data_IF_713180469494
#
_entry.id   IF_713180469494
#
_cell.length_a   1.000
_cell.length_b   1.000
_cell.length_c   1.000
_cell.angle_alpha   90.00
_cell.angle_beta   90.00
_cell.angle_gamma   90.00
#
_symmetry.space_group_name_H-M   'P 1'
#
loop_
_entity.id
_entity.type
_entity.pdbx_description
1 polymer ?
#
# COMPACT_ATOMS: atom_id res chain seq x y z
N UNK A 1 -13.33 -0.72 -25.34
CA UNK A 1 -12.41 0.46 -25.86
C UNK A 1 -10.84 0.17 -25.44
N UNK A 2 -10.06 0.26 -26.45
CA UNK A 2 -8.70 0.62 -26.41
C UNK A 2 -7.97 1.37 -27.01
N UNK A 3 -7.10 2.31 -26.69
CA UNK A 3 -6.49 3.37 -26.27
C UNK A 3 -4.91 3.79 -26.25
N UNK A 4 -4.28 3.27 -27.64
CA UNK A 4 -2.59 3.40 -28.13
C UNK A 4 -1.95 4.93 -28.23
N UNK A 5 -0.70 4.36 -27.68
CA UNK A 5 -0.32 6.00 -27.58
C UNK A 5 0.64 5.91 -29.25
N UNK A 6 1.14 7.34 -29.21
CA UNK A 6 1.94 6.99 -30.79
C UNK A 6 2.23 6.12 -31.32
N UNK A 7 3.03 5.50 -30.71
CA UNK A 7 4.25 4.18 -30.92
C UNK A 7 3.10 3.08 -31.46
N UNK A 8 1.93 3.24 -30.57
CA UNK A 8 0.78 2.11 -30.91
C UNK A 8 0.90 0.75 -29.94
N UNK A 9 1.81 1.17 -28.30
CA UNK A 9 1.85 0.92 -27.46
C UNK A 9 0.13 0.96 -26.65
N UNK A 10 -0.62 0.33 -26.80
CA UNK A 10 -2.21 -0.24 -25.26
C UNK A 10 -1.81 1.37 -24.24
N UNK A 11 -2.66 1.73 -24.12
CA UNK A 11 -2.30 2.58 -23.33
C UNK A 11 -2.98 2.77 -22.02
N UNK A 12 -4.43 2.33 -22.58
CA UNK A 12 -5.52 2.11 -21.68
C UNK A 12 -6.32 1.37 -22.67
N UNK A 13 -6.69 0.08 -21.68
CA UNK A 13 -7.61 -0.94 -22.42
C UNK A 13 -8.87 -1.46 -21.25
N UNK A 14 -10.10 -1.36 -22.02
CA UNK A 14 -11.07 -1.25 -20.97
C UNK A 14 -12.79 -1.71 -21.52
N UNK A 15 -13.46 -1.72 -20.89
CA UNK A 15 -15.10 -2.43 -21.40
C UNK A 15 -15.83 -0.78 -21.30
N UNK A 16 -16.64 -0.78 -22.16
CA UNK A 16 -17.33 0.56 -22.45
C UNK A 16 -18.68 -0.47 -22.86
N UNK A 17 -19.88 0.38 -21.98
CA UNK A 17 -21.55 -0.25 -22.37
C UNK A 17 -22.40 1.09 -22.75
N UNK A 18 -22.90 0.72 -23.61
CA UNK A 18 -23.79 1.83 -24.46
C UNK A 18 -23.06 3.25 -24.37
N UNK A 19 -21.53 2.98 -24.37
CA UNK A 19 -21.35 4.63 -24.55
C UNK A 19 -20.36 4.97 -23.09
N UNK A 20 -20.70 4.33 -22.31
CA UNK A 20 -19.66 4.49 -20.92
C UNK A 20 -19.11 3.45 -20.33
N UNK A 21 -18.25 3.93 -19.33
CA UNK A 21 -17.51 2.97 -18.76
C UNK A 21 -17.94 2.04 -18.14
N UNK A 22 -18.05 0.60 -18.52
CA UNK A 22 -18.63 0.13 -17.58
C UNK A 22 -17.58 -1.67 -17.78
N UNK A 23 -17.19 -1.64 -16.33
CA UNK A 23 -16.21 -2.86 -16.00
C UNK A 23 -15.20 -2.62 -16.25
N UNK A 24 -13.66 -3.35 -15.77
CA UNK A 24 -12.57 -3.22 -15.69
C UNK A 24 -11.83 -2.15 -17.01
N UNK A 25 -11.09 -1.62 -16.52
CA UNK A 25 -10.34 -0.82 -17.01
C UNK A 25 -8.85 -0.64 -17.24
N UNK A 26 -8.07 -1.15 -17.69
CA UNK A 26 -6.38 -1.00 -17.38
C UNK A 26 -5.58 -0.06 -18.19
N UNK A 27 -4.59 0.18 -17.78
CA UNK A 27 -3.87 1.40 -17.85
C UNK A 27 -2.79 0.75 -18.15
N UNK A 28 -1.96 0.99 -18.99
CA UNK A 28 -0.40 0.86 -19.46
C UNK A 28 0.43 1.47 -19.26
N UNK A 29 1.14 1.87 -18.57
CA UNK A 29 2.62 2.87 -18.67
C UNK A 29 4.13 2.67 -19.71
N UNK A 30 4.31 2.90 -20.35
CA UNK A 30 4.95 2.16 -21.02
C UNK A 30 5.00 0.96 -22.36
N UNK A 31 3.99 0.39 -22.33
CA UNK A 31 3.24 -1.27 -22.46
C UNK A 31 3.45 -1.97 -21.29
N UNK A 32 3.56 -1.37 -19.96
CA UNK A 32 3.73 -2.28 -18.93
C UNK A 32 2.15 -2.17 -18.15
N UNK A 33 1.75 -2.82 -17.47
CA UNK A 33 0.48 -2.70 -16.69
C UNK A 33 0.81 -1.84 -15.18
N UNK A 34 0.19 -0.75 -15.71
CA UNK A 34 0.66 0.26 -15.00
C UNK A 34 -0.68 0.65 -13.35
N UNK A 35 -1.73 0.52 -14.04
CA UNK A 35 -2.75 0.56 -13.15
C UNK A 35 -4.72 -0.85 -13.14
N UNK A 36 -5.40 -1.08 -12.93
CA UNK A 36 -6.44 -1.16 -13.46
C UNK A 36 -7.83 -0.95 -12.31
N UNK A 37 -8.36 -0.02 -12.96
CA UNK A 37 -9.75 0.61 -12.34
C UNK A 37 -10.83 0.00 -12.35
N UNK A 38 -12.07 -0.08 -11.84
CA UNK A 38 -13.22 -0.82 -12.11
C UNK A 38 -14.22 0.49 -12.38
N UNK A 39 -14.96 0.68 -13.31
CA UNK A 39 -16.36 1.91 -13.71
C UNK A 39 -16.93 1.05 -13.52
N UNK A 40 -18.60 1.28 -12.86
CA UNK A 40 -19.90 1.11 -13.34
C UNK A 40 -20.61 2.15 -13.86
N UNK A 41 -21.08 2.28 -14.78
CA UNK A 41 -22.19 3.06 -15.71
C UNK A 41 -21.84 4.77 -16.19
N UNK A 42 -20.32 4.82 -16.23
CA UNK A 42 -19.50 5.68 -16.13
C UNK A 42 -19.29 6.60 -15.04
N UNK A 43 -19.31 5.89 -13.57
CA UNK A 43 -18.63 6.40 -12.20
C UNK A 43 -17.37 5.37 -12.19
N UNK A 44 -16.29 5.77 -11.27
CA UNK A 44 -15.59 4.79 -10.59
C UNK A 44 -16.06 4.17 -9.47
N UNK A 45 -16.72 2.75 -9.37
CA UNK A 45 -17.60 2.26 -8.84
C UNK A 45 -16.82 0.61 -8.80
N UNK A 46 -15.94 0.28 -7.70
CA UNK A 46 -15.07 -0.98 -7.53
C UNK A 46 -13.74 -0.84 -7.26
N UNK A 47 -13.23 -1.80 -7.25
CA UNK A 47 -11.46 -1.56 -7.14
C UNK A 47 -10.11 -0.84 -7.86
N UNK A 48 -9.73 -0.27 -7.41
CA UNK A 48 -8.57 0.02 -8.33
C UNK A 48 -7.62 -0.56 -7.94
N UNK A 49 -6.42 -0.89 -8.29
CA UNK A 49 -5.07 -1.69 -8.51
C UNK A 49 -3.88 -0.99 -8.96
N UNK A 50 -3.19 -0.39 -8.27
CA UNK A 50 -1.98 0.64 -8.59
C UNK A 50 -0.76 -0.53 -8.75
N UNK A 51 0.00 -0.75 -10.35
CA UNK A 51 1.10 -1.65 -10.18
C UNK A 51 2.42 -0.79 -10.34
N UNK A 52 3.46 -1.11 -10.21
CA UNK A 52 4.90 -0.80 -10.46
C UNK A 52 5.41 -1.03 -11.42
N UNK A 53 6.47 -0.23 -11.85
CA UNK A 53 7.13 -1.08 -13.47
C UNK A 53 7.76 -2.28 -13.26
N UNK A 54 7.79 -3.01 -12.43
CA UNK A 54 8.50 -4.04 -12.13
C UNK A 54 7.32 -5.45 -11.66
N UNK A 55 6.06 -4.81 -12.14
CA UNK A 55 4.52 -5.78 -11.93
C UNK A 55 4.15 -5.95 -10.84
N UNK A 56 4.73 -5.37 -9.48
CA UNK A 56 4.41 -5.27 -8.71
C UNK A 56 3.24 -4.69 -7.80
N UNK A 57 2.43 -5.48 -6.58
CA UNK A 57 1.43 -4.44 -6.53
C UNK A 57 1.76 -3.15 -5.74
N UNK A 58 1.46 -2.04 -5.97
CA UNK A 58 2.17 -1.27 -5.76
C UNK A 58 0.58 -0.50 -4.16
N UNK A 59 -0.55 -0.84 -4.25
CA UNK A 59 -1.49 -0.58 -3.36
C UNK A 59 -2.65 -1.02 -4.59
N UNK A 60 -3.86 -1.08 -3.18
CA UNK A 60 -4.86 -1.07 -4.04
C UNK A 60 -5.93 -0.44 -3.17
N UNK A 61 -6.95 -0.12 -3.77
CA UNK A 61 -8.00 0.97 -3.54
C UNK A 61 -9.21 0.77 -3.99
N UNK A 62 -9.86 1.18 -2.79
CA UNK A 62 -12.22 1.13 -3.72
C UNK A 62 -12.51 2.03 -3.44
N UNK A 63 -13.15 2.59 -4.65
CA UNK A 63 -13.85 3.65 -4.77
C UNK A 63 -15.37 2.66 -4.49
N UNK A 64 -16.50 3.72 -4.78
CA UNK A 64 -17.96 3.67 -4.68
C UNK A 64 -18.52 4.46 -5.16
N UNK A 65 -19.00 4.93 -6.22
CA UNK A 65 -19.59 6.13 -6.77
C UNK A 65 -18.99 7.41 -6.83
N UNK A 66 -17.44 7.42 -7.08
CA UNK A 66 -16.62 8.48 -6.81
C UNK A 66 -16.09 8.78 -5.81
N UNK A 67 -16.35 7.61 -4.18
CA UNK A 67 -15.74 7.96 -3.42
C UNK A 67 -14.59 6.96 -3.00
N UNK A 68 -13.44 7.70 -2.45
CA UNK A 68 -12.63 6.64 -1.46
C UNK A 68 -13.12 5.59 -0.51
N UNK A 69 -13.26 4.44 -0.24
CA UNK A 69 -13.81 3.41 0.82
C UNK A 69 -12.75 3.27 1.00
N UNK A 70 -11.74 2.73 0.45
CA UNK A 70 -10.40 1.97 1.17
C UNK A 70 -9.35 2.36 0.48
N UNK A 71 -8.14 2.59 1.26
CA UNK A 71 -6.74 2.12 0.35
C UNK A 71 -6.02 0.95 1.43
N UNK A 72 -5.79 -0.16 1.18
CA UNK A 72 -4.39 -1.23 1.14
C UNK A 72 -3.33 -0.60 0.45
N UNK A 73 -2.49 -0.18 1.71
CA UNK A 73 -1.16 0.08 1.37
C UNK A 73 -0.28 -0.80 0.33
N UNK A 74 0.20 -1.04 -0.18
CA UNK A 74 0.89 -1.85 -1.02
C UNK A 74 1.27 -2.72 0.12
N UNK A 75 1.52 -4.27 -0.14
CA UNK A 75 2.25 -5.53 0.39
C UNK A 75 3.10 -4.98 0.82
N UNK A 76 3.53 -4.20 1.96
CA UNK A 76 4.83 -3.93 2.60
C UNK A 76 5.78 -5.06 2.39
N UNK A 77 7.21 -4.70 1.78
CA UNK A 77 7.74 -5.90 2.15
C UNK A 77 8.14 -6.36 3.42
N UNK A 78 7.67 -7.75 3.36
CA UNK A 78 8.10 -8.16 4.74
C UNK A 78 8.94 -7.70 5.96
N UNK A 79 7.76 -6.92 6.65
CA UNK A 79 8.83 -6.24 7.61
C UNK A 79 10.40 -6.50 7.75
N UNK A 80 11.94 -6.41 7.64
CA UNK A 80 12.66 -7.01 8.65
C UNK A 80 12.62 -7.04 9.60
N UNK A 81 12.79 -8.47 10.23
CA UNK A 81 12.62 -8.62 11.39
C UNK A 81 13.14 -7.60 12.70
N UNK A 82 12.05 -7.26 13.39
CA UNK A 82 12.36 -6.06 13.94
C UNK A 82 13.55 -6.73 14.90
N UNK A 83 14.44 -6.21 15.01
CA UNK A 83 15.72 -6.13 16.03
C UNK A 83 15.09 -6.56 17.59
N UNK A 84 15.52 -7.54 18.01
CA UNK A 84 14.63 -8.08 19.13
C UNK A 84 14.98 -6.90 20.35
N UNK A 85 13.57 -6.64 20.47
CA UNK A 85 13.57 -5.36 21.72
C UNK A 85 14.69 -5.11 22.36
N UNK A 86 15.37 -4.27 23.30
CA UNK A 86 16.39 -4.20 23.68
C UNK A 86 15.43 -5.38 25.36
N UNK A 87 16.03 -6.27 25.95
CA UNK A 87 15.35 -7.22 26.81
C UNK A 87 15.27 -5.89 27.71
N UNK A 88 14.24 -6.27 28.38
CA UNK A 88 13.17 -5.28 29.40
C UNK A 88 14.67 -5.59 30.85
N UNK A 89 15.02 -4.45 31.55
CA UNK A 89 16.08 -4.58 32.14
C UNK A 89 15.98 -5.94 33.68
N UNK A 90 16.60 -6.99 33.13
CA UNK A 90 15.92 -7.60 34.54
C UNK A 90 15.82 -7.51 36.17
N UNK A 91 15.15 -8.32 36.55
CA UNK A 91 14.92 -8.03 38.07
C UNK A 91 16.54 -7.73 38.68
N UNK A 92 17.60 -8.30 38.12
CA UNK A 92 19.06 -7.91 38.63
C UNK A 92 19.44 -6.65 38.46
N UNK A 93 19.18 -6.17 36.76
CA UNK A 93 19.42 -4.89 36.58
C UNK A 93 18.79 -3.72 37.62
N UNK A 94 17.27 -3.95 37.45
CA UNK A 94 16.09 -3.28 38.51
C UNK A 94 16.68 -3.29 40.27
N UNK A 95 17.53 -4.16 40.18
CA UNK A 95 18.03 -4.52 41.59
C UNK A 95 19.08 -3.71 41.95
N UNK A 96 19.94 -3.83 40.82
CA UNK A 96 21.04 -3.10 40.94
C UNK A 96 21.29 -1.30 41.12
N UNK A 97 19.74 -0.78 39.82
CA UNK A 97 20.02 0.53 39.99
C UNK A 97 18.89 0.85 41.61
N UNK A 98 18.24 0.28 41.95
CA UNK A 98 17.84 0.57 43.04
C UNK A 98 19.17 0.74 44.58
N UNK A 99 19.79 -0.69 44.55
CA UNK A 99 20.79 -0.43 45.61
C UNK A 99 22.03 0.62 45.01
N UNK A 100 22.64 1.01 43.84
CA UNK A 100 23.11 2.08 43.26
C UNK A 100 22.62 3.44 44.15
N UNK A 101 21.31 3.83 43.42
CA UNK A 101 20.47 4.75 44.26
C UNK A 101 20.54 4.74 45.58
N UNK A 102 19.96 3.64 46.21
CA UNK A 102 20.05 3.68 48.17
C UNK A 102 21.28 4.01 48.34
N UNK A 103 22.62 3.51 47.85
CA UNK A 103 24.10 3.60 48.22
C UNK A 103 24.36 4.95 48.38
N UNK A 104 23.85 5.63 47.06
CA UNK A 104 24.53 7.24 46.72
C UNK A 104 23.53 8.21 47.79
N UNK A 105 22.46 7.45 48.26
CA UNK A 105 21.60 8.78 49.24
C UNK A 105 22.62 8.72 51.08
N UNK A 106 22.84 7.42 50.94
CA UNK A 106 23.79 6.92 52.38
C UNK A 106 25.15 7.62 52.55
N UNK A 107 25.54 8.65 51.54
CA UNK A 107 27.07 9.42 51.50
C UNK A 107 26.84 10.48 51.40
N UNK A 108 25.62 10.80 51.82
CA UNK A 108 25.14 12.64 51.66
C UNK A 108 24.87 12.49 52.78
#
# INVERSE_FOLDING_TARGET
MLLCDAQGRPEVEGQTLDGKLDGAVRFYAEGKLAMVATYKTGALDGPMTSYGADGAVLGEALYRDGIKLSESPPALPPSPPLPPAPAPPTLAALLKLWLSAKLAKARA
#
